data_IF_452172727141
#
_entry.id   IF_452172727141
#
_cell.length_a   1.000
_cell.length_b   1.000
_cell.length_c   1.000
_cell.angle_alpha   90.00
_cell.angle_beta   90.00
_cell.angle_gamma   90.00
#
_symmetry.space_group_name_H-M   'P 1'
#
loop_
_entity.id
_entity.type
_entity.pdbx_description
1 polymer ?
#
# COMPACT_ATOMS: atom_id res chain seq x y z
N UNK A 1 36.04 23.21 6.13
CA UNK A 1 34.83 23.49 7.33
C UNK A 1 33.94 22.23 7.30
N UNK A 2 33.72 22.00 8.94
CA UNK A 2 33.26 20.61 9.55
C UNK A 2 31.69 21.42 9.48
N UNK A 3 30.80 20.23 9.36
CA UNK A 3 29.29 20.65 8.84
C UNK A 3 28.55 20.68 10.17
N UNK A 4 28.27 21.19 10.86
CA UNK A 4 27.93 21.75 12.18
C UNK A 4 26.71 20.02 12.47
N UNK A 5 26.45 19.49 13.73
CA UNK A 5 25.53 19.12 13.91
C UNK A 5 23.92 18.91 13.55
N UNK A 6 23.74 20.06 13.97
CA UNK A 6 22.03 20.83 13.48
C UNK A 6 22.62 20.79 11.57
N UNK A 7 23.01 21.14 10.98
CA UNK A 7 22.98 20.84 9.65
C UNK A 7 23.16 19.46 8.77
N UNK A 8 23.78 18.82 9.70
CA UNK A 8 23.64 17.16 9.82
C UNK A 8 22.21 16.03 9.56
N UNK A 9 21.35 17.09 10.96
CA UNK A 9 19.86 16.27 10.87
C UNK A 9 19.28 17.49 10.22
N UNK A 10 19.65 18.40 9.76
CA UNK A 10 18.37 19.04 8.46
C UNK A 10 19.06 18.18 7.05
N UNK A 11 19.98 17.92 6.86
CA UNK A 11 19.79 16.69 5.53
C UNK A 11 19.21 15.78 5.61
N UNK A 12 19.96 14.72 6.74
CA UNK A 12 18.56 13.66 7.13
C UNK A 12 16.94 14.20 7.09
N UNK A 13 16.88 14.90 8.10
CA UNK A 13 15.17 15.79 7.90
C UNK A 13 14.99 15.69 6.24
N UNK A 14 14.90 16.38 5.22
CA UNK A 14 15.19 16.42 4.33
C UNK A 14 14.69 15.09 2.83
N UNK A 15 15.77 13.89 3.35
CA UNK A 15 15.88 12.90 2.85
C UNK A 15 14.38 11.72 3.57
N UNK A 16 14.27 12.30 4.49
CA UNK A 16 12.94 11.52 5.28
C UNK A 16 11.98 12.14 4.69
N UNK A 17 11.68 13.36 4.43
CA UNK A 17 10.16 14.18 3.78
C UNK A 17 10.23 14.01 2.65
N UNK A 18 11.28 13.48 1.57
CA UNK A 18 11.58 13.01 0.12
C UNK A 18 11.03 11.53 0.28
N UNK A 19 11.29 11.03 1.31
CA UNK A 19 10.72 9.30 1.51
C UNK A 19 9.57 9.33 1.86
N UNK A 20 8.67 10.07 2.75
CA UNK A 20 7.84 10.23 3.05
C UNK A 20 6.10 10.13 1.91
N UNK A 21 7.00 11.23 1.20
CA UNK A 21 6.11 12.16 -0.06
C UNK A 21 6.26 10.57 -1.36
N UNK A 22 7.47 9.97 -1.08
CA UNK A 22 7.32 8.87 -2.26
C UNK A 22 6.14 7.78 -1.60
N UNK A 23 6.21 7.54 -0.18
CA UNK A 23 5.36 6.51 0.56
C UNK A 23 4.12 7.28 0.40
N UNK A 24 3.47 7.88 0.21
CA UNK A 24 2.30 8.83 0.35
C UNK A 24 2.31 8.58 -0.88
N UNK A 25 2.91 8.79 -2.44
CA UNK A 25 2.30 8.71 -3.50
C UNK A 25 1.98 6.97 -3.97
N UNK A 26 2.92 5.82 -3.23
CA UNK A 26 2.95 5.00 -3.59
C UNK A 26 1.52 4.49 -3.11
N UNK A 27 0.93 4.82 -1.78
CA UNK A 27 0.02 4.66 -0.91
C UNK A 27 -1.58 5.23 -2.08
N UNK A 28 -1.11 5.65 -2.75
CA UNK A 28 -2.66 6.50 -3.49
C UNK A 28 -2.29 5.48 -4.51
N UNK A 29 -1.17 5.09 -5.14
CA UNK A 29 -1.42 4.23 -5.93
C UNK A 29 -1.99 2.62 -5.93
N UNK A 30 -1.39 1.96 -4.90
CA UNK A 30 -1.96 0.89 -3.81
C UNK A 30 -3.98 1.29 -3.92
N UNK A 31 -3.94 2.33 -3.61
CA UNK A 31 -5.21 2.13 -3.49
C UNK A 31 -6.26 2.28 -4.75
N UNK A 32 -5.56 3.15 -5.64
CA UNK A 32 -6.06 3.39 -7.04
C UNK A 32 -6.56 1.98 -7.85
N UNK A 33 -5.50 0.67 -7.88
CA UNK A 33 -5.16 -0.43 -8.17
C UNK A 33 -6.28 -1.44 -7.07
N UNK A 34 -6.50 -1.13 -6.24
CA UNK A 34 -7.34 -1.73 -5.16
C UNK A 34 -8.60 -1.49 -6.11
N UNK A 35 -8.99 -0.03 -5.89
CA UNK A 35 -10.41 0.14 -6.48
C UNK A 35 -10.74 -0.46 -7.75
N UNK A 36 -9.40 -0.78 -8.81
CA UNK A 36 -9.84 -0.91 -9.60
C UNK A 36 -9.91 -2.59 -9.48
N UNK A 37 -9.58 -3.26 -9.17
CA UNK A 37 -9.45 -4.89 -8.68
C UNK A 37 -10.47 -5.29 -8.36
N UNK A 38 -11.49 -4.34 -7.37
CA UNK A 38 -12.80 -4.37 -6.61
C UNK A 38 -13.92 -4.20 -7.48
N UNK A 39 -13.93 -3.13 -8.80
CA UNK A 39 -14.81 -3.26 -9.64
C UNK A 39 -14.62 -4.17 -10.59
N UNK A 40 -13.39 -4.33 -11.36
CA UNK A 40 -13.22 -5.78 -11.80
C UNK A 40 -13.83 -7.08 -11.74
N UNK A 41 -13.33 -7.16 -10.32
CA UNK A 41 -13.67 -8.47 -9.51
C UNK A 41 -15.65 -8.16 -9.43
N UNK A 42 -16.09 -7.64 -9.07
CA UNK A 42 -17.48 -7.28 -8.83
C UNK A 42 -17.93 -7.82 -10.33
N UNK A 43 -17.95 -7.02 -11.38
CA UNK A 43 -18.33 -6.77 -12.42
C UNK A 43 -18.37 -8.44 -12.69
N UNK A 44 -17.03 -9.03 -13.09
CA UNK A 44 -17.10 -10.17 -13.30
C UNK A 44 -17.47 -11.60 -12.70
N UNK A 45 -17.94 -11.30 -11.24
CA UNK A 45 -18.88 -12.41 -10.24
C UNK A 45 -20.20 -11.72 -11.01
N UNK A 46 -20.91 -10.68 -11.19
CA UNK A 46 -22.18 -10.27 -12.20
C UNK A 46 -22.14 -10.84 -13.21
N UNK A 47 -21.56 -10.93 -14.04
CA UNK A 47 -21.57 -11.77 -15.63
C UNK A 47 -21.46 -13.24 -15.35
N UNK A 48 -20.40 -13.95 -14.48
CA UNK A 48 -20.26 -15.36 -14.04
C UNK A 48 -22.11 -15.43 -13.15
N UNK A 49 -22.82 -14.92 -12.71
CA UNK A 49 -23.92 -15.35 -11.86
C UNK A 49 -25.11 -15.50 -13.07
N UNK A 50 -24.94 -14.55 -14.10
CA UNK A 50 -25.94 -14.22 -15.20
C UNK A 50 -25.44 -15.52 -16.28
N UNK A 51 -24.80 -16.03 -16.24
CA UNK A 51 -23.92 -17.37 -17.10
C UNK A 51 -24.20 -18.32 -16.50
N UNK A 52 -24.27 -18.79 -15.25
CA UNK A 52 -25.08 -19.82 -13.86
C UNK A 52 -25.96 -20.53 -15.05
N UNK A 53 -27.24 -19.62 -14.73
CA UNK A 53 -28.51 -20.45 -15.52
C UNK A 53 -28.15 -21.30 -16.79
N UNK A 54 -27.33 -20.49 -17.45
CA UNK A 54 -27.15 -21.24 -19.45
C UNK A 54 -26.17 -22.48 -18.75
N UNK A 55 -24.86 -22.43 -17.79
CA UNK A 55 -24.50 -23.67 -18.01
C UNK A 55 -25.02 -24.81 -17.21
N UNK A 56 -26.13 -24.51 -16.03
CA UNK A 56 -26.80 -25.35 -15.38
C UNK A 56 -28.07 -25.88 -16.65
N UNK A 57 -28.71 -25.21 -17.51
CA UNK A 57 -29.20 -25.83 -18.20
C UNK A 57 -28.71 -27.25 -19.51
N UNK A 58 -27.47 -26.74 -19.59
CA UNK A 58 -26.63 -27.69 -20.39
C UNK A 58 -25.98 -29.21 -19.93
N UNK A 59 -26.44 -28.73 -18.56
CA UNK A 59 -25.63 -30.19 -18.09
C UNK A 59 -24.02 -29.82 -17.16
N UNK A 60 -23.47 -28.81 -17.81
CA UNK A 60 -22.17 -28.25 -17.33
C UNK A 60 -21.96 -27.38 -15.84
N UNK A 61 -22.35 -27.73 -15.30
CA UNK A 61 -23.30 -27.54 -13.77
C UNK A 61 -21.49 -27.53 -13.37
N UNK A 62 -20.73 -28.52 -12.91
CA UNK A 62 -19.54 -28.86 -12.72
C UNK A 62 -18.49 -27.60 -13.12
N UNK A 63 -18.40 -28.00 -14.39
CA UNK A 63 -17.76 -27.22 -14.94
C UNK A 63 -17.10 -25.28 -14.66
N UNK A 64 -19.06 -25.05 -14.46
CA UNK A 64 -19.16 -23.47 -14.09
C UNK A 64 -18.95 -23.53 -12.27
N UNK A 65 -19.11 -24.43 -11.41
CA UNK A 65 -18.67 -24.41 -9.78
C UNK A 65 -16.91 -24.40 -9.66
N UNK A 66 -16.89 -25.67 -10.67
CA UNK A 66 -15.37 -25.60 -10.76
C UNK A 66 -14.77 -24.12 -11.08
N UNK A 67 -14.75 -23.70 -12.41
CA UNK A 67 -14.49 -22.42 -12.99
C UNK A 67 -14.65 -21.21 -11.94
N UNK A 68 -15.69 -20.90 -11.24
CA UNK A 68 -15.88 -20.10 -10.45
C UNK A 68 -14.96 -20.26 -9.10
N UNK A 69 -15.28 -21.42 -8.37
CA UNK A 69 -13.97 -21.59 -7.73
C UNK A 69 -12.62 -20.84 -7.91
N UNK A 70 -12.12 -21.71 -8.92
CA UNK A 70 -10.70 -20.68 -9.36
C UNK A 70 -10.90 -19.80 -9.69
N UNK A 71 -11.36 -18.97 -10.17
CA UNK A 71 -11.50 -17.33 -10.81
C UNK A 71 -11.46 -16.78 -9.08
N UNK A 72 -12.52 -16.91 -8.02
CA UNK A 72 -12.63 -16.54 -6.56
C UNK A 72 -11.18 -17.24 -5.99
N UNK A 73 -10.58 -17.84 -6.30
CA UNK A 73 -9.14 -18.19 -5.54
C UNK A 73 -8.33 -17.33 -6.02
N UNK A 74 -7.80 -17.58 -7.42
CA UNK A 74 -6.82 -16.52 -8.08
C UNK A 74 -7.26 -15.07 -7.46
N UNK A 75 -8.14 -14.25 -7.65
CA UNK A 75 -9.19 -12.92 -7.38
C UNK A 75 -8.51 -12.71 -6.10
N UNK A 76 -8.94 -13.70 -5.02
CA UNK A 76 -8.53 -13.03 -3.79
C UNK A 76 -7.14 -13.07 -3.37
N UNK A 77 -6.25 -13.96 -3.77
CA UNK A 77 -4.50 -14.31 -4.01
C UNK A 77 -4.00 -12.87 -4.75
N UNK A 78 -5.04 -12.43 -5.38
CA UNK A 78 -4.46 -10.94 -6.23
C UNK A 78 -4.18 -9.98 -5.14
N UNK A 79 -5.63 -9.93 -4.66
CA UNK A 79 -6.23 -8.94 -3.58
C UNK A 79 -5.07 -9.07 -2.20
N UNK A 80 -4.71 -10.48 -1.56
CA UNK A 80 -3.80 -10.54 -0.57
C UNK A 80 -2.62 -10.22 -0.39
N UNK A 81 -1.79 -9.59 -1.99
CA UNK A 81 -0.36 -9.63 -2.46
C UNK A 81 -0.65 -8.04 -2.20
N UNK A 82 -1.89 -7.63 -3.13
CA UNK A 82 -1.81 -5.96 -2.96
C UNK A 82 -2.39 -5.63 -1.91
N UNK A 83 -2.92 -5.93 -0.37
CA UNK A 83 -3.23 -6.00 0.72
C UNK A 83 -1.50 -5.91 1.95
N UNK A 84 -0.94 -7.13 1.25
CA UNK A 84 0.48 -6.85 1.59
C UNK A 84 1.64 -5.82 1.34
N UNK A 85 1.29 -5.37 0.39
CA UNK A 85 1.88 -4.18 -0.31
C UNK A 85 1.20 -2.71 0.51
N UNK A 86 0.39 -2.67 0.83
CA UNK A 86 -0.25 -1.76 1.63
C UNK A 86 -0.37 -1.79 2.89
N UNK A 87 -0.09 -3.20 3.51
CA UNK A 87 0.87 -3.11 4.80
C UNK A 87 2.12 -2.88 5.10
N UNK A 88 2.75 -3.43 4.14
CA UNK A 88 4.42 -2.79 4.31
C UNK A 88 4.51 -1.75 4.02
N UNK A 89 3.84 -1.11 3.51
CA UNK A 89 3.53 0.59 3.04
C UNK A 89 3.51 1.34 4.37
N UNK A 90 2.66 1.20 4.98
CA UNK A 90 1.96 1.79 6.21
C UNK A 90 2.81 1.46 7.04
N UNK A 91 3.69 0.29 7.35
CA UNK A 91 4.66 -0.07 8.07
C UNK A 91 5.92 1.36 7.96
N UNK A 92 6.77 1.03 6.57
CA UNK A 92 7.18 2.03 6.16
C UNK A 92 7.10 3.35 6.38
N UNK A 93 6.01 3.92 6.42
CA UNK A 93 5.36 5.48 6.56
C UNK A 93 5.51 5.54 8.09
N UNK A 94 5.04 4.91 9.13
CA UNK A 94 5.04 4.92 10.59
C UNK A 94 6.96 4.88 10.70
N UNK A 95 7.93 4.03 10.11
CA UNK A 95 8.75 3.73 10.70
C UNK A 95 9.73 5.48 9.62
N UNK A 96 9.35 6.13 8.65
CA UNK A 96 9.52 7.62 8.82
C UNK A 96 9.59 8.63 9.71
N UNK A 97 7.61 8.48 9.94
CA UNK A 97 7.26 9.52 10.58
C UNK A 97 7.93 9.81 12.50
N UNK A 98 8.44 8.24 12.47
CA UNK A 98 9.11 8.35 13.74
C UNK A 98 10.24 8.64 13.96
N UNK A 99 11.29 8.42 12.40
CA UNK A 99 12.58 9.45 12.41
C UNK A 99 12.20 10.43 12.60
N UNK A 100 11.04 11.27 11.60
CA UNK A 100 11.54 12.44 11.88
C UNK A 100 10.85 13.27 13.00
N UNK A 101 10.10 12.37 13.80
CA UNK A 101 10.01 13.18 15.20
C UNK A 101 11.13 12.70 16.25
N UNK A 102 12.17 11.97 15.95
CA UNK A 102 13.65 11.80 16.54
C UNK A 102 14.59 12.77 16.01
N UNK A 103 14.74 13.04 14.54
CA UNK A 103 15.35 14.42 14.30
C UNK A 103 14.91 15.55 14.59
N UNK A 104 13.44 15.71 14.58
CA UNK A 104 12.88 16.86 15.43
C UNK A 104 13.19 17.37 16.96
N UNK A 105 13.37 16.46 17.35
CA UNK A 105 13.81 15.99 18.85
C UNK A 105 15.39 16.75 19.13
N UNK A 106 16.02 15.58 17.90
CA UNK A 106 17.42 16.08 18.35
C UNK A 106 18.01 17.96 17.84
N UNK A 107 17.23 18.06 16.70
CA UNK A 107 17.96 19.55 16.21
C UNK A 107 17.54 20.73 17.56
N UNK A 108 16.10 20.09 18.30
CA UNK A 108 15.77 21.24 18.88
C UNK A 108 16.93 21.20 20.54
N UNK A 109 17.87 20.01 20.43
CA UNK A 109 18.75 19.83 21.68
C UNK A 109 20.09 20.20 20.93
N UNK A 110 20.12 19.99 19.53
CA UNK A 110 21.32 21.06 18.71
C UNK A 110 21.53 22.50 19.29
N UNK A 111 20.19 23.12 18.89
CA UNK A 111 19.95 24.30 19.01
C UNK A 111 20.29 25.26 20.63
N UNK A 112 19.69 24.46 21.12
CA UNK A 112 20.26 24.68 22.61
C UNK A 112 21.73 24.59 23.14
N UNK A 113 22.44 23.53 22.83
CA UNK A 113 23.46 23.75 22.98
C UNK A 113 24.40 24.42 22.06
N UNK A 114 24.03 25.52 20.85
CA UNK A 114 25.07 26.21 20.47
C UNK A 114 24.38 27.43 21.26
N UNK A 115 23.70 27.83 21.82
CA UNK A 115 22.95 28.83 22.61
C UNK A 115 23.62 29.17 23.95
N UNK A 116 24.90 27.58 24.43
CA UNK A 116 25.19 27.97 25.63
C UNK A 116 26.38 28.13 25.52
#
# INVERSE_FOLDING_TARGET
MTQTEWEKLHQEEQKLIEQEEAITKETRQIQQVKGMYDDHFRNSHRVMDQLRHLFHKNDERTFYETTMSEFSRESKKIMNYVDKGERELKAQYRAVENKLSNVASEKRKASMAEKE
#
